data_IF_161773876444
#
_entry.id   IF_161773876444
#
_cell.length_a   1.000
_cell.length_b   1.000
_cell.length_c   1.000
_cell.angle_alpha   90.00
_cell.angle_beta   90.00
_cell.angle_gamma   90.00
#
_symmetry.space_group_name_H-M   'P 1'
#
loop_
_entity.id
_entity.type
_entity.pdbx_description
1 polymer ?
#
# COMPACT_ATOMS: atom_id res chain seq x y z
N UNK A 1 -18.06 -10.02 2.97
CA UNK A 1 -18.93 -11.09 2.60
C UNK A 1 -20.13 -10.53 2.71
N UNK A 2 -20.56 -9.27 3.18
CA UNK A 2 -21.89 -8.36 3.58
C UNK A 2 -21.95 -7.42 2.24
N UNK A 3 -21.12 -6.87 1.94
CA UNK A 3 -21.34 -6.28 0.72
C UNK A 3 -21.75 -7.16 -0.73
N UNK A 4 -21.65 -8.11 -0.53
CA UNK A 4 -21.91 -8.97 -1.67
C UNK A 4 -23.40 -9.12 -1.64
N UNK A 5 -23.99 -9.41 -0.47
CA UNK A 5 -25.50 -9.58 -0.08
C UNK A 5 -26.02 -8.42 -0.51
N UNK A 6 -26.00 -7.55 0.25
CA UNK A 6 -27.06 -5.89 -0.80
C UNK A 6 -26.45 -5.77 -2.36
N UNK A 7 -25.18 -5.88 -3.34
CA UNK A 7 -25.72 -6.01 -4.41
C UNK A 7 -26.22 -6.74 -5.26
N UNK A 8 -26.42 -8.49 -4.39
CA UNK A 8 -27.19 -9.32 -4.89
C UNK A 8 -28.51 -9.23 -4.82
N UNK A 9 -29.35 -8.84 -3.61
CA UNK A 9 -30.33 -8.23 -3.67
C UNK A 9 -30.82 -6.96 -3.89
N UNK A 10 -29.98 -5.65 -4.09
CA UNK A 10 -30.27 -4.81 -5.28
C UNK A 10 -30.27 -4.81 -6.74
N UNK A 11 -29.86 -5.73 -7.05
CA UNK A 11 -29.52 -7.04 -8.63
C UNK A 11 -30.93 -7.35 -8.81
N UNK A 12 -31.16 -8.25 -7.44
CA UNK A 12 -32.99 -9.12 -7.72
C UNK A 12 -34.09 -7.99 -7.91
N UNK A 13 -34.32 -6.75 -6.92
CA UNK A 13 -35.06 -5.86 -7.08
C UNK A 13 -34.68 -5.02 -8.66
N UNK A 14 -33.99 -4.77 -8.79
CA UNK A 14 -33.90 -3.86 -10.45
C UNK A 14 -34.37 -5.07 -11.48
N UNK A 15 -33.73 -6.41 -11.52
CA UNK A 15 -34.32 -7.38 -12.31
C UNK A 15 -36.14 -7.66 -12.53
N UNK A 16 -36.84 -7.44 -10.98
CA UNK A 16 -37.84 -7.22 -10.72
C UNK A 16 -38.22 -6.24 -11.28
N UNK A 17 -38.39 -5.45 -11.40
CA UNK A 17 -38.82 -3.95 -11.26
C UNK A 17 -38.56 -4.28 -13.00
N UNK A 18 -37.68 -4.62 -13.78
CA UNK A 18 -37.72 -4.01 -15.56
C UNK A 18 -38.22 -5.49 -16.02
N UNK A 19 -38.56 -6.38 -15.37
CA UNK A 19 -40.07 -7.12 -15.66
C UNK A 19 -41.35 -6.72 -15.39
N UNK A 20 -41.67 -5.74 -14.47
CA UNK A 20 -42.54 -5.49 -14.17
C UNK A 20 -42.77 -4.27 -15.47
N UNK A 21 -42.46 -3.30 -15.75
CA UNK A 21 -41.79 -2.14 -16.86
C UNK A 21 -42.43 -2.91 -17.81
N UNK A 22 -41.78 -3.79 -18.22
CA UNK A 22 -41.57 -4.54 -20.05
C UNK A 22 -42.82 -5.34 -20.03
N UNK A 23 -43.80 -5.78 -18.85
CA UNK A 23 -44.76 -6.50 -19.02
C UNK A 23 -45.88 -5.27 -19.01
N UNK A 24 -45.83 -4.21 -18.38
CA UNK A 24 -46.45 -2.82 -18.73
C UNK A 24 -46.57 -2.49 -20.32
N UNK A 25 -45.39 -2.25 -20.70
CA UNK A 25 -45.31 -2.04 -22.29
C UNK A 25 -45.91 -2.92 -22.67
N UNK A 26 -45.63 -4.12 -22.48
CA UNK A 26 -46.07 -5.51 -23.53
C UNK A 26 -48.05 -4.99 -23.47
N UNK A 27 -48.38 -5.01 -22.16
CA UNK A 27 -49.79 -5.07 -22.28
C UNK A 27 -50.42 -3.34 -22.99
N UNK A 28 -49.67 -2.61 -22.60
CA UNK A 28 -49.96 -0.96 -23.71
C UNK A 28 -49.62 -1.37 -25.43
N UNK A 29 -48.76 -1.95 -26.18
CA UNK A 29 -48.85 -2.21 -27.47
C UNK A 29 -49.67 -3.23 -27.86
N UNK A 30 -49.82 -4.05 -27.31
CA UNK A 30 -51.12 -4.77 -27.32
C UNK A 30 -52.38 -4.04 -27.43
N UNK A 31 -52.98 -3.22 -26.60
CA UNK A 31 -54.18 -2.84 -26.00
C UNK A 31 -54.41 -1.54 -27.58
N UNK A 32 -53.26 -1.12 -28.33
CA UNK A 32 -53.01 -0.06 -29.12
C UNK A 32 -52.98 -0.83 -30.32
N UNK A 33 -52.45 -1.51 -30.25
CA UNK A 33 -52.32 -2.70 -32.16
C UNK A 33 -53.18 -2.45 -32.94
N UNK A 34 -54.20 -3.06 -32.41
CA UNK A 34 -56.03 -3.07 -32.75
C UNK A 34 -57.07 -1.93 -32.99
N UNK A 35 -56.24 -1.33 -32.25
CA UNK A 35 -57.74 0.33 -31.95
C UNK A 35 -56.79 1.40 -32.40
N UNK A 36 -58.28 2.25 -33.01
CA UNK A 36 -57.58 3.27 -33.53
C UNK A 36 -56.81 4.73 -32.43
N UNK A 37 -56.15 5.84 -32.79
CA UNK A 37 -55.78 6.41 -31.27
C UNK A 37 -56.80 7.34 -30.29
N UNK A 38 -56.42 6.75 -29.32
CA UNK A 38 -57.61 7.24 -28.23
C UNK A 38 -57.94 8.73 -28.24
N UNK A 39 -58.63 8.88 -28.26
CA UNK A 39 -59.50 10.23 -27.91
C UNK A 39 -59.34 10.60 -26.58
N UNK A 40 -59.49 9.47 -25.73
CA UNK A 40 -59.54 9.75 -24.09
C UNK A 40 -57.92 10.30 -23.55
N UNK A 41 -58.51 11.37 -22.79
CA UNK A 41 -56.80 11.96 -21.99
C UNK A 41 -56.69 11.22 -20.98
N UNK A 42 -57.80 9.84 -20.11
CA UNK A 42 -56.97 9.01 -19.20
C UNK A 42 -56.34 7.96 -19.83
N UNK A 43 -55.91 7.83 -21.37
CA UNK A 43 -55.26 6.62 -22.32
C UNK A 43 -53.72 6.90 -22.31
N UNK A 44 -53.86 8.36 -22.58
CA UNK A 44 -52.95 9.18 -22.73
C UNK A 44 -51.75 9.33 -21.11
N UNK A 45 -52.83 9.46 -20.29
CA UNK A 45 -52.16 9.37 -18.62
C UNK A 45 -51.79 8.68 -18.15
N UNK A 46 -51.90 7.31 -18.67
CA UNK A 46 -51.82 6.07 -18.15
C UNK A 46 -50.34 5.86 -19.18
N UNK A 47 -50.15 6.28 -20.37
CA UNK A 47 -49.22 6.09 -21.08
C UNK A 47 -47.86 6.55 -20.60
N UNK A 48 -48.27 7.92 -20.24
CA UNK A 48 -47.04 9.25 -19.70
C UNK A 48 -46.39 8.34 -18.56
N UNK A 49 -47.67 8.00 -17.44
CA UNK A 49 -47.08 7.08 -16.54
C UNK A 49 -46.19 5.63 -16.53
N UNK A 50 -46.37 5.21 -17.57
CA UNK A 50 -45.59 3.71 -17.69
C UNK A 50 -44.09 4.73 -18.65
N UNK A 51 -44.21 5.98 -18.78
CA UNK A 51 -43.08 6.09 -19.40
C UNK A 51 -42.10 6.91 -18.75
N UNK A 52 -42.67 7.40 -18.04
CA UNK A 52 -42.19 8.00 -16.60
C UNK A 52 -41.32 6.82 -15.71
N UNK A 53 -42.03 5.82 -15.24
CA UNK A 53 -41.44 4.68 -14.60
C UNK A 53 -40.26 3.89 -15.46
N UNK A 54 -40.48 3.83 -16.92
CA UNK A 54 -38.83 3.35 -17.42
C UNK A 54 -38.11 4.41 -17.16
N UNK A 55 -38.26 5.77 -16.98
CA UNK A 55 -37.31 7.37 -17.07
C UNK A 55 -36.73 6.72 -15.57
N UNK A 56 -37.41 6.84 -14.82
CA UNK A 56 -37.13 7.13 -13.54
C UNK A 56 -36.26 5.04 -12.65
N UNK A 57 -36.50 4.51 -13.74
CA UNK A 57 -35.61 3.34 -13.31
C UNK A 57 -34.39 3.00 -14.17
N UNK A 58 -34.08 3.76 -15.30
CA UNK A 58 -32.79 3.70 -16.10
C UNK A 58 -32.03 5.12 -15.15
N UNK A 59 -32.81 5.93 -14.81
CA UNK A 59 -32.31 7.01 -13.81
C UNK A 59 -31.89 6.74 -12.37
N UNK A 60 -32.61 5.48 -11.65
CA UNK A 60 -32.09 4.97 -10.44
C UNK A 60 -30.78 4.14 -10.95
N UNK A 61 -31.01 3.41 -11.54
CA UNK A 61 -29.73 2.48 -12.16
C UNK A 61 -28.64 3.12 -12.71
N UNK A 62 -28.58 4.18 -13.00
CA UNK A 62 -27.31 5.08 -13.34
C UNK A 62 -26.65 5.98 -11.54
N UNK A 63 -27.63 5.95 -11.24
CA UNK A 63 -27.41 6.65 -10.02
C UNK A 63 -26.58 5.48 -9.05
N UNK A 64 -27.33 4.69 -8.90
CA UNK A 64 -26.32 3.18 -8.14
C UNK A 64 -25.23 3.15 -8.80
N UNK A 65 -24.87 2.84 -10.17
CA UNK A 65 -23.98 2.58 -11.16
C UNK A 65 -22.72 3.85 -10.26
N UNK A 66 -23.27 5.03 -10.47
CA UNK A 66 -22.45 6.08 -10.16
C UNK A 66 -22.20 6.60 -8.83
N UNK A 67 -22.84 5.88 -7.93
CA UNK A 67 -22.56 5.72 -6.20
C UNK A 67 -21.53 5.06 -6.40
N UNK A 68 -21.81 3.51 -6.72
CA UNK A 68 -21.02 2.41 -6.46
C UNK A 68 -19.53 2.71 -6.97
N UNK A 69 -19.03 3.61 -8.12
CA UNK A 69 -17.91 4.02 -8.78
C UNK A 69 -17.33 4.99 -8.14
N UNK A 70 -18.67 5.70 -7.03
CA UNK A 70 -17.91 7.24 -6.48
C UNK A 70 -17.57 6.65 -5.05
N UNK A 71 -17.73 5.68 -4.60
CA UNK A 71 -17.82 5.03 -3.22
C UNK A 71 -16.32 4.45 -3.31
N UNK A 72 -16.06 3.72 -4.37
CA UNK A 72 -14.45 3.41 -4.85
C UNK A 72 -13.89 4.35 -4.82
N UNK A 73 -13.69 5.37 -5.54
CA UNK A 73 -12.94 6.61 -5.92
C UNK A 73 -13.01 7.63 -4.25
N UNK A 74 -13.55 7.17 -3.57
CA UNK A 74 -13.73 8.27 -2.12
C UNK A 74 -13.00 7.56 -1.12
N UNK A 75 -13.19 6.14 -1.22
CA UNK A 75 -12.23 5.39 -0.53
C UNK A 75 -10.89 5.50 -1.10
N UNK A 76 -10.33 5.81 -2.07
CA UNK A 76 -8.73 6.02 -2.70
C UNK A 76 -8.71 7.44 -1.83
N UNK A 77 -9.63 8.42 -2.68
CA UNK A 77 -8.93 9.86 -2.11
C UNK A 77 -9.00 9.89 -0.40
N UNK A 78 -10.07 9.39 0.06
CA UNK A 78 -9.69 9.48 1.53
C UNK A 78 -8.33 8.51 2.30
N UNK A 79 -8.08 7.55 1.32
CA UNK A 79 -6.49 6.86 1.80
C UNK A 79 -5.53 7.63 1.42
N UNK A 80 -5.50 8.06 0.41
CA UNK A 80 -4.61 9.49 -0.37
C UNK A 80 -4.34 10.49 0.77
N UNK A 81 -5.50 11.22 0.98
CA UNK A 81 -5.08 12.59 1.94
C UNK A 81 -4.68 11.52 2.89
N UNK A 82 -5.17 10.38 4.08
CA UNK A 82 -4.44 9.93 5.52
C UNK A 82 -3.28 9.79 4.81
N UNK A 83 -2.96 8.76 3.98
CA UNK A 83 -1.21 8.30 3.58
C UNK A 83 0.07 9.41 3.62
N UNK A 84 -0.94 10.76 2.61
CA UNK A 84 0.15 11.64 2.42
C UNK A 84 0.16 12.61 4.19
N UNK A 85 -1.17 12.70 4.59
CA UNK A 85 -0.63 13.40 6.02
C UNK A 85 0.33 12.64 6.89
N UNK A 86 0.26 11.29 6.79
CA UNK A 86 1.29 10.71 7.80
C UNK A 86 2.26 10.98 7.46
N UNK A 87 2.63 10.59 6.10
CA UNK A 87 3.86 10.48 5.41
C UNK A 87 4.11 12.39 5.56
N UNK A 88 3.68 13.47 5.82
CA UNK A 88 4.42 14.56 6.16
C UNK A 88 4.41 14.65 7.35
N UNK A 89 4.00 14.08 8.38
CA UNK A 89 4.11 14.51 9.60
C UNK A 89 5.11 12.65 10.07
N UNK A 90 5.72 12.47 9.12
CA UNK A 90 6.95 11.37 9.20
C UNK A 90 8.15 12.46 8.60
N UNK A 91 8.15 13.16 7.94
CA UNK A 91 8.90 14.30 7.20
C UNK A 91 9.08 15.52 8.42
N UNK A 92 8.32 15.90 9.18
CA UNK A 92 7.98 16.59 10.52
C UNK A 92 8.98 16.09 11.39
N UNK A 93 8.63 15.07 11.78
CA UNK A 93 9.01 14.38 12.96
C UNK A 93 10.69 14.20 12.38
N UNK A 94 11.10 13.93 11.38
CA UNK A 94 12.59 13.65 10.37
C UNK A 94 13.14 15.04 10.84
N UNK A 95 12.42 16.44 10.96
CA UNK A 95 12.69 17.16 10.87
C UNK A 95 13.23 17.70 12.38
N UNK A 96 12.24 17.24 13.06
CA UNK A 96 12.61 17.38 14.34
C UNK A 96 14.64 16.98 14.79
N UNK A 97 14.86 15.99 13.95
CA UNK A 97 16.34 15.46 14.63
C UNK A 97 17.53 16.53 14.20
N UNK A 98 18.68 16.34 14.38
CA UNK A 98 19.65 17.25 14.16
C UNK A 98 20.08 17.29 12.86
N UNK A 99 20.10 17.80 11.92
CA UNK A 99 20.67 17.69 10.29
C UNK A 99 21.56 16.39 9.93
N UNK A 100 22.75 15.96 10.75
CA UNK A 100 23.28 14.55 10.74
C UNK A 100 22.97 13.37 11.32
N UNK A 101 21.73 13.27 11.78
CA UNK A 101 21.66 12.52 12.63
C UNK A 101 20.96 10.92 12.42
N UNK A 102 21.24 10.59 10.91
CA UNK A 102 21.67 9.02 10.44
C UNK A 102 22.18 9.28 10.06
N UNK A 103 23.34 10.23 9.97
CA UNK A 103 25.10 10.06 9.04
C UNK A 103 25.62 9.81 10.36
N UNK A 104 25.36 10.26 11.30
CA UNK A 104 25.99 9.84 13.06
C UNK A 104 25.80 8.61 13.72
N UNK A 105 24.30 7.93 13.10
CA UNK A 105 23.86 6.98 13.12
C UNK A 105 24.78 5.93 12.52
N UNK A 106 24.63 5.78 11.96
CA UNK A 106 25.00 5.13 10.57
C UNK A 106 26.72 4.88 10.78
N UNK A 107 27.03 5.65 10.84
CA UNK A 107 29.21 5.81 11.43
C UNK A 107 29.55 4.98 12.80
N UNK A 108 28.58 5.19 13.72
CA UNK A 108 28.81 4.47 14.45
C UNK A 108 28.78 2.70 14.71
N UNK A 109 27.11 2.92 13.60
CA UNK A 109 26.94 1.21 13.63
C UNK A 109 28.20 0.38 12.49
N UNK A 110 28.44 1.18 11.67
CA UNK A 110 30.27 1.10 10.77
C UNK A 110 31.04 0.83 11.54
N UNK A 111 31.27 1.56 12.39
CA UNK A 111 32.50 1.16 13.68
C UNK A 111 32.86 -0.32 13.89
N UNK A 112 31.61 -0.95 14.10
CA UNK A 112 31.88 -2.52 14.13
C UNK A 112 31.94 -3.58 13.26
N UNK A 113 31.90 -2.81 12.01
CA UNK A 113 32.36 -3.85 10.37
C UNK A 113 33.36 -3.60 10.13
N UNK A 114 34.19 -5.26 9.48
CA UNK A 114 35.30 -4.96 9.28
C UNK A 114 35.54 -4.70 7.62
N UNK A 115 36.21 -4.05 7.31
CA UNK A 115 36.46 -3.48 5.56
C UNK A 115 36.34 -4.74 4.45
N UNK A 116 36.35 -5.92 5.22
CA UNK A 116 36.05 -7.47 4.40
C UNK A 116 35.70 -8.57 5.21
N UNK A 117 35.27 -9.55 4.63
CA UNK A 117 34.67 -10.72 5.22
C UNK A 117 34.13 -11.68 4.56
N UNK A 118 35.15 -12.97 4.55
CA UNK A 118 34.87 -13.99 3.76
C UNK A 118 33.90 -15.27 4.58
N UNK A 119 33.85 -15.43 5.70
CA UNK A 119 33.56 -16.48 6.58
C UNK A 119 31.83 -16.35 6.40
N UNK A 120 31.37 -17.55 6.36
CA UNK A 120 29.91 -17.98 6.35
C UNK A 120 29.31 -17.41 7.53
N UNK A 121 27.96 -17.19 7.81
CA UNK A 121 27.97 -16.11 8.26
C UNK A 121 26.05 -17.60 9.17
N UNK A 122 25.88 -17.43 9.96
CA UNK A 122 24.73 -18.15 10.38
C UNK A 122 23.64 -16.83 10.48
N UNK A 123 22.36 -17.19 10.58
CA UNK A 123 21.24 -16.47 10.77
C UNK A 123 21.31 -15.56 12.15
N UNK A 124 21.96 -16.49 13.57
CA UNK A 124 21.84 -16.27 14.66
C UNK A 124 23.17 -15.39 14.64
N UNK A 125 23.93 -15.29 14.16
CA UNK A 125 25.70 -14.49 14.60
C UNK A 125 24.80 -13.27 13.49
N UNK A 126 24.03 -13.31 12.37
CA UNK A 126 23.52 -12.10 11.82
C UNK A 126 22.88 -11.18 12.75
N UNK A 127 21.79 -11.77 12.83
CA UNK A 127 21.21 -11.40 14.31
C UNK A 127 21.48 -10.73 15.49
N UNK A 128 22.69 -11.53 16.02
CA UNK A 128 23.10 -10.67 17.43
C UNK A 128 24.38 -9.76 16.99
N UNK A 129 25.04 -9.99 15.76
CA UNK A 129 25.79 -8.77 15.16
C UNK A 129 24.76 -7.03 15.27
N UNK A 130 24.03 -7.54 14.57
CA UNK A 130 22.79 -6.35 14.27
C UNK A 130 22.61 -5.58 15.49
N UNK A 131 21.67 -6.54 16.34
CA UNK A 131 21.28 -5.95 17.41
C UNK A 131 22.44 -5.57 18.54
N UNK A 132 23.62 -6.10 18.28
CA UNK A 132 25.00 -5.83 19.49
C UNK A 132 25.20 -4.20 18.62
N UNK A 133 25.14 -3.69 17.18
CA UNK A 133 26.02 -2.92 16.38
C UNK A 133 24.68 -2.09 16.99
N UNK A 134 23.41 -1.84 16.44
CA UNK A 134 22.25 -1.14 16.54
C UNK A 134 22.15 -0.92 18.52
N UNK A 135 22.25 -1.15 19.41
CA UNK A 135 22.73 -1.02 20.57
C UNK A 135 23.42 -0.29 20.72
N UNK A 136 24.86 -0.73 20.11
CA UNK A 136 26.15 0.34 20.85
C UNK A 136 25.88 1.70 19.95
N UNK A 137 24.95 1.53 19.09
CA UNK A 137 24.84 3.17 18.40
C UNK A 137 24.01 3.79 19.03
N UNK A 138 23.24 3.38 20.28
CA UNK A 138 22.44 4.26 21.21
C UNK A 138 23.33 5.53 21.74
N UNK A 139 22.14 6.76 21.81
CA UNK A 139 22.72 7.40 23.13
C UNK A 139 21.32 8.01 23.18
N UNK A 140 21.24 7.85 24.99
CA UNK A 140 20.33 8.36 25.63
C UNK A 140 20.73 10.21 25.68
N UNK A 141 19.72 11.05 25.22
CA UNK A 141 18.36 10.75 25.35
C UNK A 141 17.37 10.79 23.78
N UNK A 142 18.31 11.13 23.29
CA UNK A 142 17.97 11.07 21.32
C UNK A 142 17.01 9.78 20.54
N UNK A 143 17.64 8.47 21.42
CA UNK A 143 16.71 7.89 21.18
C UNK A 143 15.63 7.51 21.04
N UNK A 144 15.04 7.93 22.80
CA UNK A 144 13.51 8.16 22.75
C UNK A 144 12.67 8.83 21.22
N UNK A 145 13.22 10.12 20.59
CA UNK A 145 12.50 10.67 19.57
C UNK A 145 12.78 9.29 18.24
N UNK A 146 13.85 8.84 18.63
CA UNK A 146 14.22 7.74 16.98
C UNK A 146 13.16 6.25 16.94
N UNK A 147 13.16 6.33 18.10
CA UNK A 147 12.29 4.89 18.21
C UNK A 147 10.49 5.63 17.92
N UNK A 148 10.46 6.64 18.30
CA UNK A 148 8.91 7.77 17.89
C UNK A 148 8.92 7.36 16.43
N UNK A 149 10.01 8.07 15.45
CA UNK A 149 9.76 7.77 13.97
C UNK A 149 10.13 6.73 13.49
N UNK A 150 10.40 5.60 14.44
CA UNK A 150 10.23 3.99 13.47
C UNK A 150 8.85 3.97 13.99
N UNK A 151 8.35 3.87 15.39
CA UNK A 151 6.95 3.14 15.29
C UNK A 151 6.56 4.21 14.07
N UNK A 152 6.50 5.61 13.75
CA UNK A 152 5.59 6.12 12.72
C UNK A 152 5.43 5.74 11.13
N UNK A 153 6.73 5.36 10.96
CA UNK A 153 7.00 4.34 10.16
C UNK A 153 6.28 3.31 9.89
N UNK A 154 6.03 2.75 11.17
CA UNK A 154 5.69 1.10 11.03
C UNK A 154 4.29 1.23 10.70
N UNK A 155 3.55 2.26 10.96
CA UNK A 155 2.42 2.83 11.16
C UNK A 155 1.89 2.92 10.16
N UNK A 156 2.36 3.96 9.04
CA UNK A 156 2.33 4.46 7.37
C UNK A 156 2.79 2.92 6.82
N UNK A 157 3.63 1.71 6.98
CA UNK A 157 3.57 0.68 6.11
C UNK A 157 2.37 -0.10 6.64
N UNK A 158 1.84 -0.30 7.87
CA UNK A 158 0.67 -0.73 8.05
C UNK A 158 -0.61 -0.55 7.77
N UNK A 159 -0.63 0.68 7.47
CA UNK A 159 -1.79 1.54 6.50
C UNK A 159 -1.84 0.85 5.46
N UNK A 160 -0.65 1.21 4.93
CA UNK A 160 -0.69 0.30 3.36
C UNK A 160 -0.99 -0.89 3.43
N UNK A 161 -0.44 -1.76 4.19
CA UNK A 161 -1.21 -3.13 4.41
C UNK A 161 -2.01 -3.65 4.01
N UNK A 162 -2.67 -2.64 5.18
CA UNK A 162 -3.97 -3.51 5.77
C UNK A 162 -5.27 -2.79 4.57
N UNK A 163 -4.87 -1.73 3.73
CA UNK A 163 -5.26 -1.19 2.47
C UNK A 163 -6.49 -2.59 1.76
N UNK A 164 -7.40 -1.93 1.24
CA UNK A 164 -8.35 -2.71 0.46
C UNK A 164 -7.57 -3.24 -1.25
N UNK A 165 -6.54 -2.20 -1.31
CA UNK A 165 -5.67 -2.25 -2.12
C UNK A 165 -5.75 -3.66 -3.15
N UNK A 166 -4.78 -3.42 -4.18
CA UNK A 166 -4.29 -4.62 -4.96
C UNK A 166 -3.24 -4.42 -4.42
N UNK A 167 -1.85 -6.18 -4.77
CA UNK A 167 -0.62 -5.53 -4.51
C UNK A 167 0.63 -4.18 -5.42
N UNK A 168 0.15 -3.97 -6.46
CA UNK A 168 0.96 -3.60 -7.07
C UNK A 168 0.12 -1.94 -6.85
N UNK A 169 -0.74 -1.48 -6.38
CA UNK A 169 -0.98 -0.46 -6.06
C UNK A 169 0.00 -0.10 -4.30
N UNK A 170 -0.64 -1.45 -3.56
CA UNK A 170 0.54 -1.49 -2.46
C UNK A 170 1.93 -1.15 -2.58
N UNK A 171 2.43 -1.94 -3.70
CA UNK A 171 3.85 -1.46 -4.03
C UNK A 171 3.97 -0.12 -3.75
N UNK A 172 3.04 0.58 -4.91
CA UNK A 172 3.10 2.37 -4.95
C UNK A 172 3.06 3.02 -4.23
N UNK A 173 3.03 2.55 -3.55
CA UNK A 173 2.97 3.33 -1.88
C UNK A 173 3.93 3.42 -0.82
N UNK A 174 4.27 1.85 -0.92
CA UNK A 174 5.71 1.39 -0.26
C UNK A 174 6.68 2.59 -0.68
N UNK A 175 6.66 2.58 -2.27
CA UNK A 175 7.73 2.99 -2.75
C UNK A 175 8.14 4.17 -2.70
N UNK A 176 6.87 4.89 -2.43
CA UNK A 176 6.44 6.72 -2.21
C UNK A 176 7.16 6.29 -0.91
N UNK A 177 7.10 5.51 0.13
CA UNK A 177 7.68 6.00 1.34
C UNK A 177 9.47 5.76 1.33
N UNK A 178 9.99 4.91 0.58
CA UNK A 178 11.02 4.58 0.20
C UNK A 178 12.15 5.74 -0.40
N UNK A 179 10.96 6.22 -1.33
CA UNK A 179 11.42 7.37 -2.02
C UNK A 179 12.56 8.54 -1.48
N UNK A 180 11.31 8.79 0.18
CA UNK A 180 11.16 9.61 1.06
C UNK A 180 12.63 9.82 1.98
N UNK A 181 13.00 8.43 2.05
CA UNK A 181 14.33 8.19 2.82
C UNK A 181 15.38 7.91 2.58
N UNK A 182 16.77 8.98 2.74
CA UNK A 182 18.23 8.99 2.84
C UNK A 182 18.48 7.28 2.57
N UNK A 183 19.41 7.09 2.27
CA UNK A 183 20.23 5.76 2.35
C UNK A 183 20.62 5.50 3.91
N UNK A 184 21.21 6.59 4.61
CA UNK A 184 21.43 6.48 5.95
C UNK A 184 20.30 6.45 6.58
N UNK A 185 19.48 7.02 6.62
CA UNK A 185 17.25 6.47 7.14
C UNK A 185 17.16 5.08 6.77
N UNK A 186 17.41 4.86 5.72
CA UNK A 186 17.52 3.09 4.92
C UNK A 186 17.99 2.03 6.01
N UNK A 187 19.28 2.81 5.96
CA UNK A 187 20.26 2.01 6.43
C UNK A 187 20.17 1.93 8.06
N UNK A 188 20.10 2.76 9.01
CA UNK A 188 19.69 2.66 10.35
C UNK A 188 18.40 1.81 10.58
N UNK A 189 16.93 2.16 10.00
CA UNK A 189 15.69 1.58 9.79
C UNK A 189 16.38 -0.12 9.44
N UNK A 190 16.79 -0.49 8.97
CA UNK A 190 17.03 -1.74 8.71
C UNK A 190 17.41 -2.13 10.10
N UNK A 191 18.31 -1.81 10.66
CA UNK A 191 19.22 -2.27 11.82
C UNK A 191 18.21 -2.03 12.74
N UNK A 192 17.38 -1.08 13.10
CA UNK A 192 16.00 -0.93 13.90
C UNK A 192 14.93 -1.89 13.90
N UNK A 193 14.87 -2.40 12.55
CA UNK A 193 13.74 -3.53 12.38
C UNK A 193 13.71 -4.61 12.93
N UNK A 194 15.66 -4.98 12.15
CA UNK A 194 16.02 -6.34 12.84
C UNK A 194 16.25 -6.33 14.45
N UNK A 195 16.71 -5.63 14.67
CA UNK A 195 16.86 -5.19 16.73
C UNK A 195 16.13 -6.04 17.20
N UNK A 196 14.66 -4.87 16.73
CA UNK A 196 13.43 -4.96 17.09
C UNK A 196 12.76 -6.24 17.36
N UNK A 197 12.88 -6.84 16.00
CA UNK A 197 12.39 -8.13 15.91
C UNK A 197 11.21 -8.88 15.84
N UNK A 198 10.25 -7.63 14.94
CA UNK A 198 8.68 -7.69 14.53
C UNK A 198 9.03 -8.69 13.78
N UNK A 199 8.56 -10.19 13.89
CA UNK A 199 8.13 -11.03 12.63
C UNK A 199 7.21 -10.58 11.45
N UNK A 200 5.98 -9.99 11.73
CA UNK A 200 5.04 -9.44 10.97
C UNK A 200 5.27 -8.52 10.33
N UNK A 201 6.40 -7.19 10.84
CA UNK A 201 7.02 -6.41 9.70
C UNK A 201 7.86 -6.79 9.20
N UNK A 202 8.85 -7.69 9.76
CA UNK A 202 10.17 -7.64 8.69
C UNK A 202 9.37 -8.17 7.64
N UNK A 203 8.27 -9.46 7.63
CA UNK A 203 7.66 -10.11 7.13
C UNK A 203 7.29 -8.97 5.70
N UNK A 204 6.43 -8.07 5.81
CA UNK A 204 5.49 -6.94 4.92
C UNK A 204 6.82 -6.33 4.16
N UNK A 205 7.91 -6.10 5.08
CA UNK A 205 9.06 -5.14 4.03
C UNK A 205 10.11 -6.32 3.47
N UNK A 206 9.92 -7.38 3.31
CA UNK A 206 10.59 -7.84 2.57
C UNK A 206 9.62 -8.39 1.28
N UNK A 207 8.22 -8.54 1.59
CA UNK A 207 7.30 -8.94 0.73
C UNK A 207 7.10 -7.76 -0.36
N UNK A 208 7.09 -6.71 0.39
CA UNK A 208 7.24 -5.80 -0.35
C UNK A 208 8.89 -5.18 -0.98
N UNK A 209 9.41 -5.84 -0.73
CA UNK A 209 10.93 -5.34 -1.11
C UNK A 209 11.71 -4.05 -0.28
N UNK A 210 10.99 -3.47 0.48
CA UNK A 210 11.27 -2.00 1.11
C UNK A 210 12.60 -2.38 0.78
N UNK A 211 13.80 -2.25 1.06
CA UNK A 211 15.16 -2.39 0.97
C UNK A 211 15.99 -2.45 -0.12
N UNK A 212 14.54 -2.90 -1.22
CA UNK A 212 15.64 -3.30 -2.40
C UNK A 212 16.53 -2.11 -2.95
N UNK A 213 16.64 -0.59 -2.85
CA UNK A 213 17.32 0.63 -3.20
C UNK A 213 18.44 1.13 -1.95
N UNK A 214 18.81 0.23 -0.69
CA UNK A 214 19.70 0.34 0.30
C UNK A 214 21.22 -0.24 -0.18
N UNK A 215 21.67 1.13 -0.53
CA UNK A 215 23.44 1.06 -0.79
C UNK A 215 23.82 0.12 0.24
N UNK A 216 24.65 -1.26 -0.33
CA UNK A 216 26.24 -1.93 -0.02
C UNK A 216 26.65 -0.84 1.11
N UNK A 217 27.11 -1.40 2.18
CA UNK A 217 28.39 -0.83 2.59
C UNK A 217 29.70 -1.77 3.10
N UNK A 218 29.77 -2.93 2.48
CA UNK A 218 30.54 -4.14 2.60
C UNK A 218 29.84 -5.46 2.38
N UNK A 219 30.52 -6.27 1.80
CA UNK A 219 30.52 -7.57 1.80
C UNK A 219 29.66 -8.24 3.02
N UNK A 220 30.23 -8.07 4.49
CA UNK A 220 29.16 -8.59 5.91
C UNK A 220 27.79 -7.72 5.55
N UNK A 221 27.58 -7.13 5.40
CA UNK A 221 26.77 -6.16 5.14
C UNK A 221 26.01 -6.80 4.15
N UNK A 222 25.97 -6.91 3.61
CA UNK A 222 25.32 -7.86 2.45
C UNK A 222 24.94 -9.25 2.41
N UNK A 223 25.91 -9.86 3.08
CA UNK A 223 25.47 -11.19 3.55
C UNK A 223 24.08 -11.04 4.36
N UNK A 224 24.72 -9.92 5.67
CA UNK A 224 23.29 -9.87 6.64
C UNK A 224 22.18 -9.52 5.71
N UNK A 225 21.76 -8.37 4.97
CA UNK A 225 20.74 -8.38 4.64
C UNK A 225 20.20 -9.08 3.75
N UNK A 226 20.91 -10.39 3.22
CA UNK A 226 20.32 -11.30 2.44
C UNK A 226 19.78 -12.02 3.52
N UNK A 227 20.06 -12.57 4.90
CA UNK A 227 19.54 -13.49 5.96
C UNK A 227 18.44 -13.04 6.66
N UNK A 228 18.04 -11.77 6.27
CA UNK A 228 16.13 -11.26 6.81
C UNK A 228 15.76 -10.85 5.59
N UNK A 229 16.35 -10.74 4.32
CA UNK A 229 15.19 -10.42 3.62
C UNK A 229 15.50 -10.92 2.16
N UNK A 230 14.98 -11.90 2.52
CA UNK A 230 15.06 -13.26 0.68
C UNK A 230 14.69 -12.87 -0.12
N UNK A 231 13.53 -12.65 0.38
CA UNK A 231 12.58 -11.77 -1.02
C UNK A 231 12.74 -10.59 -1.98
N UNK A 232 14.24 -9.94 -0.94
CA UNK A 232 14.39 -8.37 -1.59
C UNK A 232 15.84 -8.80 -2.37
N UNK A 233 15.55 -8.68 -3.85
CA UNK A 233 16.60 -8.63 -4.51
C UNK A 233 17.38 -7.23 -4.70
N UNK A 234 18.42 -6.69 -4.00
CA UNK A 234 19.08 -5.61 -3.12
C UNK A 234 20.12 -5.79 -4.95
N UNK A 235 19.59 -4.00 -5.39
CA UNK A 235 20.14 -3.49 -6.72
C UNK A 235 21.38 -3.01 -6.34
N UNK A 236 22.16 -2.79 -5.16
CA UNK A 236 22.88 -2.56 -5.03
C UNK A 236 24.44 -3.06 -3.91
N UNK A 237 24.74 -3.64 -4.49
CA UNK A 237 25.80 -5.06 -3.92
C UNK A 237 27.35 -4.24 -4.25
N UNK A 238 28.28 -4.69 -2.54
CA UNK A 238 29.41 -4.49 -2.61
C UNK A 238 29.91 -5.13 -4.40
N UNK A 239 30.76 -4.70 -4.73
CA UNK A 239 32.09 -4.75 -5.95
C UNK A 239 32.91 -6.07 -5.41
N UNK A 240 32.59 -7.32 -5.97
CA UNK A 240 33.09 -8.64 -5.70
C UNK A 240 35.02 -8.30 -6.02
N UNK A 241 35.12 -8.88 -4.97
CA UNK A 241 36.79 -8.35 -4.83
C UNK A 241 37.45 -9.23 -5.33
N UNK A 242 36.95 -10.92 -6.27
CA UNK A 242 37.52 -11.83 -6.67
C UNK A 242 37.72 -11.27 -8.14
N UNK A 243 37.15 -10.70 -8.64
CA UNK A 243 37.46 -9.44 -9.84
C UNK A 243 38.51 -8.55 -10.56
N UNK A 244 39.39 -8.26 -9.34
CA UNK A 244 40.32 -7.47 -9.44
C UNK A 244 41.47 -7.45 -9.46
N UNK A 245 41.52 -9.40 -9.77
CA UNK A 245 43.16 -10.04 -9.40
C UNK A 245 43.39 -10.56 -11.36
N UNK A 246 42.43 -10.34 -12.39
CA UNK A 246 42.09 -10.58 -13.68
C UNK A 246 43.06 -9.47 -14.45
N UNK A 247 43.09 -7.90 -14.05
CA UNK A 247 43.80 -7.50 -15.01
C UNK A 247 45.10 -6.71 -14.35
N UNK A 248 46.07 -7.48 -14.02
CA UNK A 248 47.44 -7.05 -14.08
C UNK A 248 48.50 -8.16 -13.96
N UNK A 249 48.60 -8.56 -15.13
CA UNK A 249 49.32 -9.34 -16.06
C UNK A 249 49.64 -8.87 -17.41
#
# INVERSE_FOLDING_TARGET
MKKKIGDYLALSLFTLFAIVVIFSCFKFVKVFANNEISDNLDDWSNYSTCLAALFTFVSLTFIYLTYKKQSDSNYKLQFDSTFFNMLHTQREILSSFGVCFFKQRYEKIMTYYPLSWSEELSSEEAFERVRKAYNLSLKEPDDSSAMHYFRHLYHIVKLVHNSSFNYRKKCEYINIIQAQMSNEELFVMFYNVVSFGNKEYLQWLDYYRFFENLRSTGSLFDKIRKHFFHNTEFKYSAPNIDNRNIILD
#
